data_IF_641788110733
#
_entry.id   IF_641788110733
#
_cell.length_a   1.000
_cell.length_b   1.000
_cell.length_c   1.000
_cell.angle_alpha   90.00
_cell.angle_beta   90.00
_cell.angle_gamma   90.00
#
_symmetry.space_group_name_H-M   'P 1'
#
loop_
_entity.id
_entity.type
_entity.pdbx_description
1 polymer ?
#
# COMPACT_ATOMS: atom_id res chain seq x y z
N UNK A 1 25.67 13.51 -14.28
CA UNK A 1 26.25 12.61 -13.57
C UNK A 1 25.90 11.58 -13.19
N UNK A 2 26.47 10.45 -13.87
CA UNK A 2 26.19 8.93 -13.68
C UNK A 2 26.21 8.95 -12.15
N UNK A 3 25.40 7.77 -11.40
CA UNK A 3 24.81 6.80 -10.34
C UNK A 3 24.50 6.02 -10.27
N UNK A 4 24.57 5.07 -9.10
CA UNK A 4 23.91 3.65 -8.49
C UNK A 4 23.23 3.94 -7.09
N UNK A 5 21.69 3.46 -6.76
CA UNK A 5 21.19 3.83 -5.51
C UNK A 5 21.03 2.33 -5.36
N UNK A 6 21.76 1.62 -4.58
CA UNK A 6 21.90 0.27 -3.64
C UNK A 6 21.15 0.88 -1.89
N UNK A 7 20.00 0.03 -2.05
CA UNK A 7 19.49 -0.30 -0.91
C UNK A 7 19.18 0.87 -0.69
N UNK A 8 18.69 1.92 -1.25
CA UNK A 8 18.46 3.26 -1.09
C UNK A 8 19.49 4.27 -0.63
N UNK A 9 20.79 3.58 -0.45
CA UNK A 9 21.99 4.49 -0.61
C UNK A 9 22.69 4.96 -1.68
N UNK A 10 22.98 6.08 -1.97
CA UNK A 10 23.49 6.70 -3.05
C UNK A 10 24.95 6.68 -3.45
N UNK A 11 25.70 6.39 -4.49
CA UNK A 11 26.55 6.20 -4.86
C UNK A 11 27.67 7.87 -4.45
N UNK A 12 26.82 8.81 -4.91
CA UNK A 12 27.55 10.07 -4.42
C UNK A 12 27.69 10.40 -3.10
N UNK A 13 27.45 9.41 -2.46
CA UNK A 13 27.27 9.88 -0.78
C UNK A 13 28.67 9.08 -0.27
N UNK A 14 29.16 8.57 -1.55
CA UNK A 14 30.39 7.81 -1.01
C UNK A 14 31.81 8.23 -1.84
N UNK A 15 32.55 8.40 -0.80
CA UNK A 15 33.62 9.80 -1.18
C UNK A 15 34.86 9.19 -2.15
N UNK A 16 35.12 9.94 -3.04
CA UNK A 16 35.69 10.10 -4.33
C UNK A 16 35.43 8.32 -4.96
N UNK A 17 34.14 8.02 -5.08
CA UNK A 17 33.58 7.31 -5.72
C UNK A 17 32.89 7.82 -7.01
N UNK A 18 33.21 7.31 -8.34
CA UNK A 18 32.69 7.93 -9.20
C UNK A 18 32.23 6.62 -10.33
N UNK A 19 31.05 6.97 -10.81
CA UNK A 19 30.48 5.57 -11.87
C UNK A 19 30.89 6.12 -13.30
N UNK A 20 31.36 5.39 -14.15
CA UNK A 20 32.10 5.52 -15.40
C UNK A 20 31.12 5.37 -16.25
N UNK A 21 30.69 4.15 -15.88
CA UNK A 21 29.85 3.71 -16.95
C UNK A 21 28.69 3.10 -16.53
N UNK A 22 27.60 2.96 -16.58
CA UNK A 22 26.57 2.44 -16.59
C UNK A 22 25.77 1.14 -17.30
N UNK A 23 25.67 -0.16 -16.56
CA UNK A 23 25.17 -1.07 -17.42
C UNK A 23 24.50 -0.69 -18.45
N UNK A 24 24.39 -1.39 -19.21
CA UNK A 24 23.33 -1.13 -20.99
C UNK A 24 21.76 -1.75 -20.20
N UNK A 25 20.52 -0.93 -20.75
CA UNK A 25 19.14 -1.90 -20.72
C UNK A 25 19.65 -2.89 -21.79
N UNK A 26 18.85 -4.34 -21.02
CA UNK A 26 19.18 -5.28 -21.76
C UNK A 26 17.87 -5.81 -21.64
N UNK A 27 17.59 -6.75 -22.41
CA UNK A 27 16.68 -7.78 -22.50
C UNK A 27 16.84 -9.24 -21.39
N UNK A 28 16.48 -9.45 -20.67
CA UNK A 28 17.19 -11.07 -20.12
C UNK A 28 16.70 -12.08 -21.45
N UNK A 29 17.35 -13.19 -21.24
CA UNK A 29 17.63 -14.12 -21.79
C UNK A 29 16.32 -15.27 -21.69
N UNK A 30 15.27 -15.72 -23.02
CA UNK A 30 14.65 -16.35 -22.73
C UNK A 30 15.24 -18.24 -22.46
N UNK A 31 14.71 -18.73 -21.01
CA UNK A 31 14.95 -20.60 -21.20
C UNK A 31 14.19 -20.82 -21.79
N UNK A 32 14.36 -21.67 -22.61
CA UNK A 32 13.30 -22.85 -23.55
C UNK A 32 13.82 -23.91 -23.24
N UNK A 33 13.23 -24.99 -23.73
CA UNK A 33 13.12 -26.42 -23.66
C UNK A 33 12.70 -26.42 -25.61
N UNK A 34 13.96 -27.16 -25.99
CA UNK A 34 13.52 -27.72 -27.38
C UNK A 34 13.62 -29.43 -27.64
N UNK A 35 12.52 -29.92 -28.57
CA UNK A 35 12.10 -30.91 -28.95
C UNK A 35 12.44 -31.59 -29.89
N UNK A 36 13.20 -32.07 -30.44
CA UNK A 36 12.95 -32.54 -31.79
C UNK A 36 12.19 -33.87 -31.78
N UNK A 37 11.37 -33.73 -32.47
CA UNK A 37 10.29 -35.23 -32.97
C UNK A 37 10.70 -35.92 -34.53
N UNK A 38 11.21 -37.62 -34.63
CA UNK A 38 12.03 -37.75 -35.50
C UNK A 38 10.44 -37.77 -36.32
N UNK A 39 10.85 -37.87 -38.29
CA UNK A 39 9.83 -37.60 -38.86
C UNK A 39 9.40 -36.22 -38.95
N UNK A 40 9.38 -35.46 -38.20
CA UNK A 40 8.93 -33.94 -38.62
C UNK A 40 10.11 -33.05 -38.60
N UNK A 41 9.72 -31.78 -39.49
CA UNK A 41 10.65 -31.37 -40.15
C UNK A 41 10.61 -30.14 -38.67
N UNK A 42 12.24 -29.55 -38.43
CA UNK A 42 11.63 -28.36 -37.02
C UNK A 42 11.58 -29.01 -35.71
N UNK A 43 11.70 -28.38 -34.90
CA UNK A 43 11.62 -28.24 -33.81
C UNK A 43 10.53 -27.89 -32.61
N UNK A 44 10.07 -28.07 -31.12
CA UNK A 44 9.43 -27.81 -30.78
C UNK A 44 9.92 -27.05 -29.92
N UNK A 45 9.48 -25.67 -29.74
CA UNK A 45 10.39 -24.85 -28.94
C UNK A 45 9.14 -24.09 -27.68
N UNK A 46 9.59 -24.90 -26.35
CA UNK A 46 8.92 -24.33 -24.65
C UNK A 46 9.56 -23.04 -23.99
N UNK A 47 8.71 -22.11 -23.86
CA UNK A 47 9.42 -20.86 -22.99
C UNK A 47 9.32 -21.84 -21.38
N UNK A 48 10.34 -22.03 -20.80
CA UNK A 48 10.26 -22.22 -19.50
C UNK A 48 10.36 -20.83 -18.50
N UNK A 49 10.71 -19.98 -19.12
CA UNK A 49 11.08 -18.67 -18.50
C UNK A 49 11.92 -17.60 -18.57
N UNK A 50 12.38 -16.55 -18.16
CA UNK A 50 13.41 -15.88 -18.10
C UNK A 50 14.44 -15.92 -17.23
N UNK A 51 15.89 -15.92 -17.52
CA UNK A 51 17.19 -16.32 -16.51
C UNK A 51 17.48 -14.91 -16.09
N UNK A 52 18.14 -14.99 -14.74
CA UNK A 52 19.09 -14.02 -14.21
C UNK A 52 20.27 -13.71 -15.02
N UNK A 53 20.59 -12.56 -15.04
CA UNK A 53 21.90 -11.98 -16.00
C UNK A 53 22.71 -10.80 -15.38
N UNK A 54 24.06 -10.89 -16.27
CA UNK A 54 24.91 -9.83 -15.14
C UNK A 54 24.94 -8.65 -16.34
N UNK A 55 24.81 -7.47 -15.12
CA UNK A 55 25.09 -6.14 -15.51
C UNK A 55 26.49 -5.53 -14.83
N UNK A 56 27.25 -5.41 -16.00
CA UNK A 56 28.97 -5.04 -15.52
C UNK A 56 28.93 -3.31 -15.58
N UNK A 57 29.36 -2.64 -14.46
CA UNK A 57 29.15 -1.42 -14.34
C UNK A 57 30.88 -1.10 -13.89
N UNK A 58 31.89 -0.02 -15.15
CA UNK A 58 32.61 0.00 -14.91
C UNK A 58 32.42 1.85 -13.44
N UNK A 59 33.50 1.38 -12.51
CA UNK A 59 33.81 2.58 -11.77
C UNK A 59 35.27 3.56 -11.55
N UNK A 60 35.12 4.31 -11.01
CA UNK A 60 37.11 5.27 -10.50
C UNK A 60 36.59 5.96 -9.08
N UNK A 61 38.26 5.53 -8.72
CA UNK A 61 38.32 6.42 -7.51
C UNK A 61 38.98 7.18 -7.46
N UNK A 62 38.93 8.71 -7.24
CA UNK A 62 39.44 9.61 -7.06
C UNK A 62 39.48 10.58 -6.19
N UNK A 63 40.92 11.38 -6.27
CA UNK A 63 40.92 12.24 -4.73
C UNK A 63 41.30 11.50 -4.01
N UNK A 64 40.45 11.92 -2.08
CA UNK A 64 40.33 11.41 -0.99
C UNK A 64 39.28 10.34 -1.09
N UNK A 65 39.59 9.26 -1.30
CA UNK A 65 38.98 7.90 -1.04
C UNK A 65 39.10 6.65 -0.42
N UNK A 66 38.38 5.99 0.42
CA UNK A 66 38.38 4.88 1.04
C UNK A 66 38.12 3.70 0.48
N UNK A 67 38.82 2.79 -0.03
CA UNK A 67 38.53 1.67 -1.16
C UNK A 67 38.38 0.53 -0.01
N UNK A 68 37.78 0.72 1.20
CA UNK A 68 37.04 -0.28 2.25
C UNK A 68 35.61 0.37 2.67
N UNK A 69 35.49 1.54 2.41
CA UNK A 69 34.19 2.08 2.45
C UNK A 69 33.91 1.60 1.31
N UNK A 70 34.57 1.72 -0.10
CA UNK A 70 33.95 1.32 -1.57
C UNK A 70 33.29 -0.32 -1.61
N UNK A 71 34.37 -0.97 -1.02
CA UNK A 71 34.07 -2.42 -1.48
C UNK A 71 32.49 -2.42 -0.12
N UNK A 72 32.58 -2.34 1.12
CA UNK A 72 31.30 -1.99 1.70
C UNK A 72 29.89 -1.42 1.02
N UNK A 73 30.11 -0.53 0.48
CA UNK A 73 29.14 -0.14 -0.33
C UNK A 73 28.56 -1.19 -1.38
N UNK A 74 29.57 -1.94 -2.18
CA UNK A 74 29.07 -2.84 -3.01
C UNK A 74 28.72 -4.39 -2.28
N UNK A 75 29.52 -4.58 -0.81
CA UNK A 75 29.21 -6.56 -0.38
C UNK A 75 27.91 -6.17 0.23
N UNK A 76 26.98 -6.16 -0.83
CA UNK A 76 25.61 -6.18 -0.57
C UNK A 76 24.41 -7.20 -1.66
N UNK A 77 22.83 -7.20 -1.25
CA UNK A 77 22.32 -7.95 -2.12
C UNK A 77 20.73 -7.11 -1.80
N UNK A 78 19.86 -6.71 -2.68
CA UNK A 78 18.80 -6.53 -2.36
C UNK A 78 18.19 -5.43 -3.59
N UNK A 79 18.06 -4.12 -3.91
CA UNK A 79 17.47 -3.75 -4.77
C UNK A 79 18.44 -2.37 -5.35
N UNK A 80 18.87 -3.02 -6.37
CA UNK A 80 19.65 -1.54 -6.98
C UNK A 80 18.93 -0.48 -8.53
N UNK A 81 18.96 1.05 -8.22
CA UNK A 81 18.38 1.53 -9.37
C UNK A 81 19.73 2.04 -9.66
N UNK A 82 20.00 1.92 -11.40
CA UNK A 82 20.46 2.32 -12.51
C UNK A 82 20.35 4.05 -12.91
N UNK A 83 21.12 5.34 -12.60
CA UNK A 83 20.55 6.56 -13.08
C UNK A 83 20.25 6.96 -14.77
N UNK A 84 20.68 5.29 -15.21
CA UNK A 84 19.77 5.31 -16.77
C UNK A 84 18.09 4.49 -16.97
N UNK A 85 17.90 4.30 -15.59
CA UNK A 85 16.49 3.66 -15.69
C UNK A 85 15.86 4.09 -13.96
N UNK A 86 15.77 5.60 -13.89
CA UNK A 86 15.78 6.13 -12.13
C UNK A 86 14.10 5.87 -11.69
N UNK A 87 13.52 5.19 -12.73
CA UNK A 87 11.68 4.81 -12.33
C UNK A 87 11.93 3.61 -12.04
N UNK A 88 13.03 2.32 -12.18
CA UNK A 88 12.94 0.98 -12.09
C UNK A 88 14.20 0.58 -11.27
N UNK A 89 14.07 -0.31 -10.43
CA UNK A 89 14.70 -0.74 -9.32
C UNK A 89 14.58 -2.41 -10.08
N UNK A 90 15.76 -3.08 -9.91
CA UNK A 90 16.50 -4.40 -9.75
C UNK A 90 16.64 -5.41 -8.78
N UNK A 91 16.13 -6.31 -8.49
CA UNK A 91 16.46 -7.27 -7.48
C UNK A 91 18.12 -8.03 -7.94
N UNK A 92 19.21 -7.26 -7.37
CA UNK A 92 20.25 -7.65 -7.10
C UNK A 92 21.38 -8.87 -6.39
N UNK A 93 22.36 -9.45 -7.03
CA UNK A 93 23.46 -9.72 -5.60
C UNK A 93 24.92 -9.30 -6.56
N UNK A 94 25.53 -9.17 -5.71
CA UNK A 94 27.02 -9.21 -5.97
C UNK A 94 27.98 -10.03 -5.55
N UNK A 95 28.71 -11.06 -6.33
CA UNK A 95 29.02 -12.36 -6.22
C UNK A 95 30.38 -12.44 -6.88
N UNK A 96 30.66 -11.45 -7.62
CA UNK A 96 31.89 -11.24 -8.30
C UNK A 96 32.97 -10.55 -7.47
N UNK A 97 34.63 -10.98 -7.71
CA UNK A 97 35.15 -10.24 -6.98
C UNK A 97 35.34 -8.81 -7.62
N UNK A 98 35.61 -7.64 -6.72
CA UNK A 98 36.20 -6.28 -7.12
C UNK A 98 37.04 -6.03 -7.31
N UNK A 99 38.29 -6.43 -8.28
CA UNK A 99 39.49 -6.02 -8.58
C UNK A 99 39.76 -4.60 -9.10
N UNK A 100 40.47 -3.56 -7.89
CA UNK A 100 41.18 -2.47 -8.51
C UNK A 100 42.46 -2.48 -8.71
N UNK A 101 42.01 -1.75 -10.20
CA UNK A 101 43.24 -1.29 -10.89
C UNK A 101 43.95 0.12 -10.93
N UNK A 102 44.93 -0.10 -10.87
CA UNK A 102 45.74 1.56 -10.42
C UNK A 102 46.57 2.13 -11.79
N UNK A 103 45.53 3.22 -12.08
CA UNK A 103 46.08 3.80 -12.85
C UNK A 103 46.51 5.43 -12.08
N UNK A 104 47.44 5.96 -13.04
CA UNK A 104 48.72 7.08 -12.96
C UNK A 104 47.92 7.88 -11.03
N UNK A 105 46.57 8.45 -11.81
CA UNK A 105 45.94 9.33 -10.81
C UNK A 105 44.82 8.91 -9.99
N UNK A 106 44.23 7.54 -10.38
CA UNK A 106 42.90 7.07 -10.34
C UNK A 106 43.07 5.73 -10.17
N UNK A 107 42.19 5.00 -9.42
CA UNK A 107 41.93 3.46 -9.90
C UNK A 107 40.43 3.27 -10.34
N UNK A 108 40.41 2.18 -10.87
CA UNK A 108 39.38 1.80 -11.49
C UNK A 108 39.10 0.26 -11.45
N UNK A 109 37.87 0.47 -11.47
CA UNK A 109 37.37 -1.58 -11.05
C UNK A 109 35.84 -1.60 -11.79
N UNK A 110 35.88 -3.17 -12.23
CA UNK A 110 34.12 -3.11 -12.75
C UNK A 110 33.68 -3.91 -11.34
N UNK A 111 32.54 -3.25 -11.39
CA UNK A 111 31.50 -4.14 -10.26
C UNK A 111 30.59 -4.71 -11.01
N UNK A 112 30.54 -5.80 -11.02
CA UNK A 112 29.61 -6.93 -11.91
C UNK A 112 27.98 -7.58 -10.83
N UNK A 113 26.85 -6.66 -11.33
CA UNK A 113 25.65 -7.03 -10.74
C UNK A 113 25.08 -8.26 -10.92
N UNK A 114 25.14 -9.31 -10.30
CA UNK A 114 23.88 -10.03 -10.80
C UNK A 114 22.37 -10.04 -10.62
N UNK A 115 21.54 -9.60 -11.69
CA UNK A 115 20.15 -9.07 -11.81
C UNK A 115 19.25 -10.34 -11.84
N UNK A 116 18.12 -10.19 -10.88
CA UNK A 116 16.75 -10.98 -11.69
C UNK A 116 16.67 -10.25 -13.06
N UNK A 117 15.59 -11.35 -13.91
CA UNK A 117 15.07 -11.03 -14.91
C UNK A 117 14.00 -9.57 -14.83
N UNK A 118 13.50 -9.32 -13.75
CA UNK A 118 12.93 -8.38 -14.42
C UNK A 118 12.45 -6.97 -13.24
N UNK A 119 12.61 -6.27 -13.59
CA UNK A 119 12.43 -5.00 -12.83
C UNK A 119 11.04 -4.51 -12.70
N UNK A 120 11.12 -3.54 -11.64
CA UNK A 120 10.01 -3.41 -10.67
C UNK A 120 9.82 -1.80 -10.49
N UNK A 121 8.71 -0.83 -10.27
CA UNK A 121 8.60 0.32 -10.46
C UNK A 121 9.62 1.05 -9.08
N UNK A 122 10.43 2.25 -9.49
CA UNK A 122 10.45 2.31 -8.22
C UNK A 122 10.21 3.77 -7.59
N UNK A 123 9.25 4.16 -7.92
CA UNK A 123 8.22 5.10 -7.85
C UNK A 123 7.06 4.37 -6.73
N UNK A 124 6.10 4.65 -5.77
CA UNK A 124 5.56 4.57 -5.47
C UNK A 124 4.52 3.26 -6.30
N UNK A 125 4.14 2.23 -6.27
CA UNK A 125 3.31 1.20 -6.79
C UNK A 125 2.47 0.11 -6.28
N UNK A 126 2.29 0.41 -4.65
CA UNK A 126 1.07 0.23 -3.54
C UNK A 126 -0.02 1.16 -3.77
N UNK A 127 -0.76 0.10 -3.50
CA UNK A 127 -2.62 0.90 -3.39
C UNK A 127 -3.11 0.38 -2.09
N UNK A 128 -3.61 1.73 -1.19
CA UNK A 128 -4.66 0.98 -0.63
C UNK A 128 -6.11 1.54 -1.10
N UNK A 129 -6.88 0.53 -1.12
CA UNK A 129 -8.23 0.79 -0.92
C UNK A 129 -9.26 0.54 0.25
N UNK A 130 -10.25 1.17 0.85
CA UNK A 130 -10.51 1.53 2.62
C UNK A 130 -12.38 1.69 1.60
N UNK A 131 -12.92 0.58 2.38
CA UNK A 131 -14.29 0.76 3.23
C UNK A 131 -14.79 2.08 3.48
N UNK A 132 -13.97 2.55 4.08
CA UNK A 132 -13.99 3.81 4.95
C UNK A 132 -13.42 5.22 4.10
N UNK A 133 -14.72 5.78 3.88
CA UNK A 133 -14.27 7.36 3.33
C UNK A 133 -13.99 8.21 3.91
N UNK A 134 -14.03 8.27 5.53
CA UNK A 134 -13.96 9.67 6.40
C UNK A 134 -12.28 9.41 6.65
N UNK A 135 -11.87 10.37 6.23
CA UNK A 135 -10.57 11.61 7.48
C UNK A 135 -10.56 12.38 7.87
N UNK A 136 -10.59 12.43 9.23
CA UNK A 136 -11.07 13.72 10.07
C UNK A 136 -9.50 14.23 10.18
N UNK A 137 -9.41 15.57 10.01
CA UNK A 137 -8.63 16.97 10.15
C UNK A 137 -7.91 17.21 11.46
N UNK A 138 -6.52 17.30 11.26
CA UNK A 138 -6.03 17.63 13.31
C UNK A 138 -7.24 19.11 13.29
N UNK A 139 -7.42 19.35 14.24
CA UNK A 139 -9.10 19.98 14.82
C UNK A 139 -8.42 20.04 16.33
N UNK A 140 -8.79 21.58 16.93
CA UNK A 140 -8.46 21.70 18.57
C UNK A 140 -9.34 23.21 19.02
N UNK A 141 -10.52 22.62 19.88
CA UNK A 141 -11.08 23.70 20.59
C UNK A 141 -11.94 23.51 22.12
N UNK A 142 -11.59 24.33 22.75
CA UNK A 142 -12.31 24.52 23.97
C UNK A 142 -13.80 25.61 23.38
N UNK A 143 -14.71 25.24 24.40
CA UNK A 143 -16.13 25.66 24.69
C UNK A 143 -17.05 25.00 25.53
N UNK A 144 -17.64 26.14 26.52
CA UNK A 144 -18.71 25.78 27.75
C UNK A 144 -17.80 24.32 28.62
N UNK A 145 -16.97 24.88 28.68
CA UNK A 145 -16.07 23.82 29.95
C UNK A 145 -15.52 22.03 29.25
N UNK A 146 -15.85 22.22 27.75
CA UNK A 146 -15.78 21.17 26.90
C UNK A 146 -14.30 21.16 25.93
N UNK A 147 -13.28 20.68 26.08
CA UNK A 147 -12.56 20.37 25.28
C UNK A 147 -12.34 19.22 24.07
N UNK A 148 -12.27 19.19 23.01
CA UNK A 148 -12.28 18.47 21.91
C UNK A 148 -11.22 18.49 21.08
N UNK A 149 -10.56 17.37 20.40
CA UNK A 149 -9.12 17.27 19.68
C UNK A 149 -8.99 16.18 18.89
N UNK A 150 -8.95 16.44 17.83
CA UNK A 150 -8.78 15.41 16.76
C UNK A 150 -7.20 15.58 16.17
N UNK A 151 -6.62 14.11 16.03
CA UNK A 151 -5.41 14.06 15.69
C UNK A 151 -4.97 12.78 15.33
N UNK A 152 -4.50 12.27 13.91
CA UNK A 152 -4.15 10.95 13.38
C UNK A 152 -5.46 10.01 13.36
N UNK A 153 -6.42 10.63 12.90
CA UNK A 153 -8.02 9.77 12.76
C UNK A 153 -8.90 10.01 13.63
N UNK A 154 -8.21 9.85 15.15
CA UNK A 154 -8.82 10.08 16.66
C UNK A 154 -9.41 11.19 16.94
N UNK A 155 -10.73 11.18 17.38
CA UNK A 155 -11.53 12.34 17.55
C UNK A 155 -11.34 12.12 19.66
N UNK A 156 -10.88 13.23 20.83
CA UNK A 156 -10.80 13.09 22.14
C UNK A 156 -11.58 13.80 22.44
N UNK A 157 -12.68 13.67 23.61
CA UNK A 157 -13.34 14.79 24.18
C UNK A 157 -13.22 14.96 25.46
N UNK A 158 -13.08 15.61 26.54
CA UNK A 158 -12.53 16.04 28.02
C UNK A 158 -13.23 16.98 28.41
N UNK A 159 -13.85 16.91 29.67
CA UNK A 159 -14.49 18.01 30.79
C UNK A 159 -15.71 17.77 30.92
N UNK A 160 -16.56 19.05 31.51
CA UNK A 160 -18.22 18.83 31.67
C UNK A 160 -18.60 19.94 31.17
N UNK A 161 -19.75 20.06 30.09
CA UNK A 161 -20.29 21.18 29.78
C UNK A 161 -20.88 21.88 30.57
N UNK A 162 -21.27 23.36 30.63
CA UNK A 162 -21.16 24.01 31.52
C UNK A 162 -23.25 23.88 31.24
N UNK A 163 -23.21 24.42 30.02
CA UNK A 163 -24.60 24.48 29.36
C UNK A 163 -24.13 23.72 27.94
N UNK A 164 -25.13 23.35 27.17
CA UNK A 164 -25.21 22.27 25.92
C UNK A 164 -24.17 23.26 24.70
N UNK A 165 -23.10 22.66 24.04
CA UNK A 165 -22.52 22.79 23.08
C UNK A 165 -22.47 22.04 21.93
N UNK A 166 -21.74 22.84 21.04
CA UNK A 166 -21.82 22.25 19.91
C UNK A 166 -20.31 22.40 18.67
N UNK A 167 -19.46 21.38 18.61
CA UNK A 167 -18.36 21.76 18.05
C UNK A 167 -18.11 21.04 16.23
N UNK A 168 -17.81 21.63 15.61
CA UNK A 168 -18.01 21.07 13.98
C UNK A 168 -15.84 20.92 13.78
N UNK A 169 -16.16 19.39 13.51
CA UNK A 169 -14.46 18.93 13.30
C UNK A 169 -14.64 18.69 12.09
N UNK A 170 -13.77 19.62 11.57
CA UNK A 170 -13.02 19.28 9.95
C UNK A 170 -13.11 17.74 9.43
N UNK A 171 -13.58 17.39 8.15
CA UNK A 171 -12.94 16.45 7.92
C UNK A 171 -12.14 16.76 6.49
N UNK A 172 -11.12 15.76 6.02
CA UNK A 172 -10.96 16.09 4.38
C UNK A 172 -12.45 15.87 3.99
N UNK A 173 -12.84 16.95 2.82
CA UNK A 173 -13.59 17.05 1.78
C UNK A 173 -14.23 15.36 1.32
N UNK A 174 -15.09 14.76 1.71
CA UNK A 174 -15.56 13.52 1.25
C UNK A 174 -16.73 13.79 0.37
N UNK A 175 -16.32 12.83 -0.99
CA UNK A 175 -17.22 13.25 -2.06
C UNK A 175 -18.02 11.45 -1.91
N UNK A 176 -19.65 11.48 -1.37
CA UNK A 176 -20.12 10.01 -1.67
C UNK A 176 -21.02 10.52 -2.73
N UNK A 177 -20.73 9.13 -3.92
CA UNK A 177 -21.35 9.03 -5.00
C UNK A 177 -22.70 8.22 -4.32
N UNK A 178 -23.96 8.28 -5.17
CA UNK A 178 -25.47 7.42 -4.96
C UNK A 178 -24.81 6.00 -4.82
N UNK A 179 -25.67 5.71 -3.46
CA UNK A 179 -25.15 4.26 -3.13
C UNK A 179 -25.69 4.12 -1.07
N UNK A 180 -25.85 2.76 -1.19
CA UNK A 180 -25.83 2.67 0.68
C UNK A 180 -24.63 2.54 1.48
N UNK A 181 -23.84 3.52 2.74
CA UNK A 181 -23.34 3.31 3.33
C UNK A 181 -23.82 3.76 4.88
N UNK A 182 -22.33 3.16 5.76
CA UNK A 182 -22.96 3.25 7.27
C UNK A 182 -21.86 4.27 7.87
N UNK A 183 -22.83 5.17 8.64
CA UNK A 183 -21.67 6.07 9.63
C UNK A 183 -21.97 5.34 11.06
N UNK A 184 -20.06 5.12 11.04
CA UNK A 184 -20.09 3.88 12.47
C UNK A 184 -19.24 4.92 13.60
N UNK A 185 -19.08 4.86 14.86
CA UNK A 185 -18.61 5.44 15.77
C UNK A 185 -18.65 4.44 16.81
N UNK A 186 -17.41 4.65 17.06
CA UNK A 186 -16.33 3.71 17.93
C UNK A 186 -15.83 4.52 19.11
N UNK A 187 -16.52 4.49 20.19
CA UNK A 187 -15.68 5.15 21.59
C UNK A 187 -15.26 4.13 22.88
N UNK A 188 -14.19 4.65 23.00
CA UNK A 188 -13.63 4.24 24.27
C UNK A 188 -13.46 5.08 25.54
N UNK A 189 -14.37 5.26 26.70
CA UNK A 189 -14.00 5.73 27.81
C UNK A 189 -15.33 6.29 28.76
N UNK A 190 -15.58 7.57 28.93
CA UNK A 190 -17.12 7.61 29.94
C UNK A 190 -17.36 8.87 29.22
N UNK A 191 -18.76 9.12 29.48
CA UNK A 191 -19.60 9.98 29.16
C UNK A 191 -20.34 10.20 27.93
N UNK A 192 -19.69 9.17 27.02
CA UNK A 192 -20.33 9.35 25.64
C UNK A 192 -21.41 9.44 25.55
N UNK A 193 -22.51 8.77 25.94
CA UNK A 193 -24.21 8.94 26.24
C UNK A 193 -24.69 10.50 26.20
N UNK A 194 -23.76 11.39 26.61
CA UNK A 194 -24.20 13.29 26.13
C UNK A 194 -23.84 13.05 24.97
N UNK A 195 -23.87 12.43 24.54
CA UNK A 195 -23.17 13.22 23.04
C UNK A 195 -23.88 12.65 21.93
N UNK A 196 -23.78 13.41 20.92
CA UNK A 196 -24.15 12.96 19.23
C UNK A 196 -23.32 13.26 18.31
N UNK A 197 -23.53 13.05 17.15
CA UNK A 197 -22.56 13.32 16.21
C UNK A 197 -23.52 13.13 14.49
N UNK A 198 -23.45 14.01 14.12
CA UNK A 198 -23.66 14.09 12.53
C UNK A 198 -22.69 14.44 11.56
N UNK A 199 -23.09 13.80 10.29
CA UNK A 199 -21.80 14.06 9.00
C UNK A 199 -22.57 14.91 7.66
N UNK A 200 -21.89 16.60 7.86
CA UNK A 200 -22.48 17.81 7.52
C UNK A 200 -21.88 18.15 6.37
N UNK A 201 -22.46 18.69 5.25
CA UNK A 201 -21.70 19.24 4.12
C UNK A 201 -21.54 20.64 4.49
N UNK A 202 -22.03 21.39 5.29
CA UNK A 202 -21.55 23.06 5.27
C UNK A 202 -22.23 23.28 7.01
N UNK A 203 -21.51 24.17 7.69
CA UNK A 203 -22.05 25.29 8.80
C UNK A 203 -23.00 25.95 8.82
N UNK A 204 -23.84 26.29 9.97
CA UNK A 204 -24.70 25.37 9.95
C UNK A 204 -26.25 24.57 9.08
N UNK A 205 -25.52 23.77 8.82
CA UNK A 205 -27.13 23.21 8.07
C UNK A 205 -27.46 21.64 8.35
N UNK A 206 -28.79 21.70 8.79
CA UNK A 206 -29.67 20.09 8.63
C UNK A 206 -29.84 19.33 7.44
N UNK A 207 -29.74 20.20 6.36
CA UNK A 207 -30.33 19.82 5.10
C UNK A 207 -29.32 19.37 4.53
N UNK A 208 -28.05 18.96 4.68
CA UNK A 208 -27.53 18.12 3.94
C UNK A 208 -26.53 17.60 5.12
N UNK A 209 -27.19 16.99 6.39
CA UNK A 209 -26.89 15.86 7.00
C UNK A 209 -26.60 14.91 6.16
N UNK A 210 -25.77 13.71 6.24
CA UNK A 210 -25.86 12.23 6.33
C UNK A 210 -27.24 11.85 6.88
N UNK A 211 -28.24 10.88 6.42
CA UNK A 211 -28.98 10.19 7.25
C UNK A 211 -30.02 11.44 7.97
N UNK A 212 -30.31 12.42 7.71
CA UNK A 212 -31.17 12.95 7.95
C UNK A 212 -31.35 13.48 9.63
N UNK A 213 -30.64 12.96 10.63
CA UNK A 213 -30.45 12.77 12.09
C UNK A 213 -29.62 12.92 12.60
N UNK A 214 -29.13 12.73 14.47
CA UNK A 214 -28.64 12.90 14.54
C UNK A 214 -27.85 11.45 15.34
N UNK A 215 -26.57 10.64 14.88
CA UNK A 215 -26.08 9.15 15.67
C UNK A 215 -25.86 9.33 17.06
N UNK A 216 -26.54 9.14 18.04
CA UNK A 216 -26.28 8.91 19.18
C UNK A 216 -25.22 8.18 19.83
N UNK A 217 -24.47 8.72 20.63
CA UNK A 217 -23.21 7.80 21.11
C UNK A 217 -23.56 6.82 21.89
N UNK A 218 -23.06 5.46 22.21
CA UNK A 218 -23.30 4.54 23.11
C UNK A 218 -22.17 4.50 24.31
N UNK A 219 -22.32 4.20 25.62
CA UNK A 219 -21.20 4.17 26.46
C UNK A 219 -20.46 2.79 25.83
N UNK A 220 -18.67 3.24 25.96
CA UNK A 220 -17.90 2.12 25.68
C UNK A 220 -18.34 0.94 24.17
N UNK A 221 -18.37 1.41 23.67
CA UNK A 221 -19.22 0.60 22.29
C UNK A 221 -19.10 1.16 20.88
N UNK A 222 -19.77 0.82 20.00
CA UNK A 222 -20.12 1.11 18.73
C UNK A 222 -21.54 1.47 18.41
N UNK A 223 -21.76 2.54 18.07
CA UNK A 223 -23.25 3.63 17.42
C UNK A 223 -22.99 3.85 15.81
N UNK A 224 -23.93 3.05 15.08
CA UNK A 224 -24.30 2.81 14.18
C UNK A 224 -25.38 3.69 12.78
N UNK A 225 -25.20 4.21 11.97
CA UNK A 225 -26.57 4.50 11.39
C UNK A 225 -26.05 4.52 9.75
N UNK A 226 -27.46 3.25 9.24
CA UNK A 226 -27.40 3.60 7.48
C UNK A 226 -28.33 4.24 6.79
N UNK A 227 -27.76 5.14 5.50
CA UNK A 227 -28.48 5.05 4.92
C UNK A 227 -27.85 5.26 3.40
N UNK A 228 -28.99 5.23 2.67
CA UNK A 228 -28.92 5.24 0.93
C UNK A 228 -28.82 6.94 0.60
N UNK A 229 -27.54 7.27 -0.34
CA UNK A 229 -27.66 8.50 -0.88
C UNK A 229 -28.14 8.15 -2.62
N UNK A 230 -29.24 9.57 -2.54
CA UNK A 230 -29.50 9.24 -4.00
C UNK A 230 -29.29 9.71 -5.17
N UNK A 231 -28.73 10.81 -4.84
CA UNK A 231 -27.43 11.44 -5.69
C UNK A 231 -25.98 11.91 -4.95
N UNK A 232 -24.78 12.26 -5.20
CA UNK A 232 -23.45 12.28 -5.08
C UNK A 232 -23.85 13.56 -4.03
N UNK A 233 -23.27 13.68 -2.74
CA UNK A 233 -22.85 14.71 -1.84
C UNK A 233 -21.54 14.87 -1.45
N UNK A 234 -20.81 16.15 -1.29
CA UNK A 234 -19.87 15.94 -0.32
C UNK A 234 -19.89 16.81 1.46
N UNK A 235 -19.88 15.79 1.93
CA UNK A 235 -19.34 16.02 3.77
C UNK A 235 -18.17 16.52 3.82
N UNK A 236 -18.21 17.93 5.00
CA UNK A 236 -16.76 18.58 5.26
C UNK A 236 -16.87 18.62 6.90
N UNK A 237 -17.65 18.26 7.77
CA UNK A 237 -17.68 18.21 8.83
C UNK A 237 -18.08 17.39 9.37
N UNK A 238 -17.92 17.12 10.59
CA UNK A 238 -18.23 15.82 12.00
C UNK A 238 -19.00 16.78 12.96
N UNK A 239 -20.25 17.04 13.18
CA UNK A 239 -20.94 17.63 13.67
C UNK A 239 -21.17 16.94 15.08
N UNK A 240 -21.08 17.85 16.34
CA UNK A 240 -21.03 17.22 17.54
C UNK A 240 -22.22 17.83 18.34
N UNK A 241 -22.83 17.66 18.90
CA UNK A 241 -23.80 18.25 20.39
C UNK A 241 -23.87 17.27 21.44
N UNK A 242 -23.28 18.08 22.42
CA UNK A 242 -23.02 17.84 23.16
C UNK A 242 -23.83 18.46 24.93
N UNK A 243 -24.77 17.46 25.59
CA UNK A 243 -25.35 18.16 26.42
C UNK A 243 -25.04 18.21 27.81
N UNK A 244 -25.62 19.14 28.73
CA UNK A 244 -24.84 19.98 29.79
C UNK A 244 -24.48 18.50 30.78
N UNK A 245 -23.70 18.98 32.10
CA UNK A 245 -23.84 18.18 32.91
C UNK A 245 -23.03 17.04 33.31
N UNK A 246 -22.86 16.38 32.12
CA UNK A 246 -21.97 14.87 32.15
C UNK A 246 -20.58 15.31 32.13
N UNK A 247 -19.69 14.66 32.50
CA UNK A 247 -18.14 14.94 32.67
C UNK A 247 -17.89 13.77 31.59
N UNK A 248 -17.13 14.27 30.71
CA UNK A 248 -16.44 13.57 29.41
C UNK A 248 -15.09 13.24 29.53
N UNK A 249 -14.72 11.79 29.40
CA UNK A 249 -13.18 11.87 28.92
C UNK A 249 -13.33 10.31 27.97
N UNK A 250 -13.58 10.43 26.93
CA UNK A 250 -13.16 9.39 25.87
C UNK A 250 -12.94 9.75 24.27
N UNK A 251 -11.88 8.82 23.68
CA UNK A 251 -12.08 8.90 22.71
C UNK A 251 -12.88 8.28 21.42
N UNK A 252 -12.96 8.89 20.50
CA UNK A 252 -13.81 8.43 19.27
C UNK A 252 -13.54 8.33 18.12
N UNK A 253 -13.68 7.21 17.55
CA UNK A 253 -13.28 7.17 15.93
C UNK A 253 -14.58 6.74 14.86
N UNK A 254 -14.50 7.76 14.26
CA UNK A 254 -15.81 8.10 13.35
C UNK A 254 -15.36 7.51 11.61
N UNK A 255 -16.16 6.59 11.22
CA UNK A 255 -15.89 5.78 10.07
C UNK A 255 -17.28 6.11 9.26
N UNK A 256 -17.21 6.56 7.65
CA UNK A 256 -17.69 6.42 6.64
C UNK A 256 -18.07 5.43 5.85
N UNK A 257 -18.61 4.26 6.02
CA UNK A 257 -18.61 3.24 5.46
C UNK A 257 -19.37 2.30 4.11
N UNK A 258 -18.70 2.29 3.25
CA UNK A 258 -19.01 1.88 1.45
C UNK A 258 -20.04 0.99 1.46
N UNK A 259 -21.32 0.16 1.44
CA UNK A 259 -21.78 -1.27 1.64
C UNK A 259 -21.54 -1.38 0.09
N UNK A 260 -21.50 -0.73 -0.57
CA UNK A 260 -20.84 -1.59 -1.88
C UNK A 260 -19.32 -1.35 -2.07
N UNK A 261 -18.08 -1.77 -0.69
CA UNK A 261 -16.97 -2.03 -1.08
C UNK A 261 -16.71 -3.29 -1.41
N UNK A 262 -16.81 -3.76 -2.13
CA UNK A 262 -16.55 -5.11 -2.92
C UNK A 262 -15.35 -5.47 -4.47
N UNK A 263 -15.16 -4.33 -4.38
CA UNK A 263 -13.51 -4.36 -5.14
C UNK A 263 -12.84 -3.39 -5.79
N UNK A 264 -11.77 -3.30 -5.78
CA UNK A 264 -10.93 -2.10 -6.51
C UNK A 264 -10.16 -2.52 -7.87
N UNK A 265 -9.71 -1.28 -8.48
CA UNK A 265 -9.06 -1.29 -9.82
C UNK A 265 -7.54 -0.96 -9.25
N UNK A 266 -6.92 -1.22 -10.06
CA UNK A 266 -5.67 -1.22 -10.11
C UNK A 266 -4.83 -1.37 -11.69
N UNK A 267 -3.68 -0.75 -11.92
CA UNK A 267 -3.47 -0.29 -12.76
C UNK A 267 -1.68 -1.03 -13.26
N UNK A 268 -1.61 -1.85 -14.07
CA UNK A 268 -0.25 -2.75 -14.38
C UNK A 268 0.62 -1.71 -15.44
N UNK A 269 1.20 -1.14 -14.69
CA UNK A 269 2.28 0.21 -16.18
C UNK A 269 3.15 -0.76 -16.63
N UNK A 270 3.67 -2.34 -16.16
CA UNK A 270 4.42 -2.45 -16.92
C UNK A 270 3.98 -3.03 -18.16
N UNK A 271 5.10 -3.67 -18.91
CA UNK A 271 5.30 -4.69 -20.06
C UNK A 271 4.89 -5.98 -20.01
N UNK A 272 5.01 -6.22 -18.60
CA UNK A 272 4.97 -8.13 -18.25
C UNK A 272 3.58 -8.03 -17.22
N UNK A 273 3.27 -9.56 -16.95
CA UNK A 273 2.28 -9.55 -16.08
C UNK A 273 2.67 -9.81 -15.01
N UNK A 274 2.61 -8.82 -13.30
CA UNK A 274 2.99 -8.92 -12.47
C UNK A 274 2.58 -10.33 -11.55
N UNK A 275 3.08 -10.56 -10.48
CA UNK A 275 2.69 -11.30 -9.37
C UNK A 275 2.72 -10.16 -7.88
N UNK A 276 1.16 -9.66 -7.50
CA UNK A 276 1.27 -8.86 -6.76
C UNK A 276 1.23 -9.43 -4.91
N UNK A 277 1.74 -8.36 -4.27
CA UNK A 277 1.28 -8.74 -3.05
C UNK A 277 -0.23 -8.03 -2.23
N UNK A 278 -1.03 -9.09 -1.83
CA UNK A 278 -2.34 -8.63 -1.44
C UNK A 278 -2.56 -8.69 0.16
N UNK A 279 -2.66 -7.76 0.17
CA UNK A 279 -3.07 -7.46 2.17
C UNK A 279 -4.60 -7.21 2.14
N UNK A 280 -5.25 -8.30 2.87
CA UNK A 280 -6.67 -8.08 3.09
C UNK A 280 -6.88 -8.09 4.41
N UNK A 281 -8.10 -7.16 4.97
CA UNK A 281 -8.36 -7.06 6.05
C UNK A 281 -9.57 -6.90 5.78
N UNK A 282 -10.34 -8.00 7.08
CA UNK A 282 -11.49 -8.11 7.35
C UNK A 282 -11.91 -9.61 8.46
N UNK A 283 -13.03 -9.97 8.10
CA UNK A 283 -13.70 -11.21 8.78
C UNK A 283 -14.73 -12.14 8.38
N UNK A 284 -14.16 -13.14 8.86
CA UNK A 284 -15.35 -14.55 8.34
C UNK A 284 -14.48 -14.89 6.88
N UNK A 285 -15.90 -15.72 5.74
CA UNK A 285 -15.43 -15.79 4.93
C UNK A 285 -15.10 -14.78 3.29
N UNK A 286 -13.94 -14.79 2.42
CA UNK A 286 -13.73 -13.68 2.02
C UNK A 286 -13.45 -15.34 0.80
N UNK A 287 -14.23 -14.56 -0.39
CA UNK A 287 -14.28 -15.13 -1.77
C UNK A 287 -13.37 -13.91 -2.89
N UNK A 288 -12.05 -14.78 -3.14
CA UNK A 288 -11.35 -13.35 -3.67
C UNK A 288 -11.34 -13.78 -5.24
N UNK A 289 -11.20 -12.59 -5.90
CA UNK A 289 -11.51 -13.25 -7.61
C UNK A 289 -10.60 -11.72 -8.32
N UNK A 290 -9.39 -12.46 -9.48
CA UNK A 290 -9.26 -11.09 -10.12
C UNK A 290 -9.69 -11.70 -11.39
N UNK A 291 -9.94 -10.09 -11.99
CA UNK A 291 -10.30 -10.00 -13.29
C UNK A 291 -11.83 -11.14 -13.75
N UNK A 292 -12.44 -11.49 -12.94
CA UNK A 292 -13.62 -12.33 -12.89
C UNK A 292 -13.46 -13.52 -12.41
N UNK A 293 -12.24 -13.99 -12.53
CA UNK A 293 -11.88 -15.67 -12.20
C UNK A 293 -12.02 -15.72 -10.57
N UNK A 294 -12.63 -16.56 -10.11
CA UNK A 294 -12.31 -16.78 -8.12
C UNK A 294 -10.79 -17.44 -8.07
N UNK A 295 -10.17 -17.14 -6.89
CA UNK A 295 -8.48 -17.19 -7.08
C UNK A 295 -8.36 -18.06 -5.97
N UNK A 296 -9.01 -16.94 -5.09
CA UNK A 296 -8.82 -17.71 -3.11
C UNK A 296 -10.30 -17.65 -2.52
N UNK A 297 -10.17 -18.35 -1.37
CA UNK A 297 -11.29 -18.92 -0.69
C UNK A 297 -10.50 -18.62 0.95
N UNK A 298 -10.47 -17.31 1.79
CA UNK A 298 -9.83 -16.98 2.47
C UNK A 298 -10.62 -17.01 3.76
N UNK A 299 -10.39 -17.57 4.74
CA UNK A 299 -10.96 -18.10 6.15
C UNK A 299 -10.12 -16.97 7.46
N UNK A 300 -10.93 -15.52 7.93
CA UNK A 300 -10.17 -14.72 8.79
C UNK A 300 -11.17 -14.71 10.12
N UNK A 301 -11.33 -16.09 10.20
CA UNK A 301 -11.68 -16.06 11.92
C UNK A 301 -11.97 -15.78 12.59
N UNK A 302 -10.75 -14.98 13.09
CA UNK A 302 -10.36 -14.12 14.15
C UNK A 302 -8.51 -13.41 13.73
N UNK A 303 -8.51 -13.20 12.83
CA UNK A 303 -7.43 -12.46 12.34
C UNK A 303 -7.74 -11.36 11.18
N UNK A 304 -7.01 -10.19 11.92
CA UNK A 304 -7.27 -8.75 11.58
C UNK A 304 -7.02 -8.75 9.76
N UNK A 305 -6.09 -9.27 9.88
CA UNK A 305 -5.42 -9.19 8.45
C UNK A 305 -4.79 -10.56 7.62
N UNK A 306 -4.62 -10.70 6.46
CA UNK A 306 -3.64 -11.25 5.94
C UNK A 306 -3.02 -11.12 4.43
N UNK A 307 -1.86 -11.16 4.05
CA UNK A 307 -1.16 -11.04 3.21
C UNK A 307 -1.16 -12.39 2.11
N UNK A 308 -1.53 -12.08 1.06
CA UNK A 308 -1.12 -13.40 -0.18
C UNK A 308 0.00 -13.16 -1.10
N UNK A 309 1.12 -13.31 -0.73
CA UNK A 309 2.25 -13.01 -1.79
C UNK A 309 2.29 -13.69 -3.21
N UNK A 310 2.04 -13.28 -4.05
CA UNK A 310 1.95 -14.13 -5.54
C UNK A 310 3.61 -14.81 -5.95
N UNK A 311 4.35 -13.78 -5.00
CA UNK A 311 6.31 -14.37 -6.09
C UNK A 311 6.78 -14.96 -4.80
N UNK A 312 6.21 -15.20 -3.31
CA UNK A 312 6.61 -16.69 -2.97
C UNK A 312 5.37 -18.02 -2.31
N UNK A 313 4.42 -17.41 -3.11
CA UNK A 313 2.92 -18.24 -3.08
C UNK A 313 3.31 -18.64 -2.00
N UNK A 314 2.72 -17.64 -1.11
CA UNK A 314 2.57 -17.71 0.63
C UNK A 314 0.96 -17.11 0.97
N UNK A 315 0.95 -17.61 2.26
CA UNK A 315 -0.12 -16.59 2.88
C UNK A 315 0.58 -16.54 4.14
N UNK A 316 0.41 -15.38 5.08
CA UNK A 316 0.95 -15.06 6.26
C UNK A 316 0.08 -13.82 6.61
N UNK A 317 0.57 -13.88 8.16
CA UNK A 317 -0.08 -12.55 8.55
C UNK A 317 1.14 -11.93 9.72
N UNK A 318 1.72 -11.01 9.26
CA UNK A 318 3.08 -10.36 10.22
C UNK A 318 4.42 -11.61 9.25
N UNK A 319 4.72 -12.43 10.53
CA UNK A 319 6.10 -13.34 10.02
C UNK A 319 4.70 -14.65 10.64
N UNK A 320 3.79 -14.56 10.41
CA UNK A 320 2.96 -15.91 10.80
C UNK A 320 2.79 -16.33 9.38
N UNK A 321 2.98 -17.62 8.89
CA UNK A 321 2.60 -18.71 8.03
C UNK A 321 1.25 -18.74 8.24
N UNK A 322 0.15 -18.40 7.29
CA UNK A 322 -1.45 -18.37 7.29
C UNK A 322 -1.75 -19.04 6.15
N UNK A 323 -0.82 -20.25 5.41
CA UNK A 323 -1.95 -21.30 4.73
C UNK A 323 -2.70 -21.92 4.38
N UNK A 324 -3.10 -22.42 5.88
CA UNK A 324 -3.99 -22.88 6.22
C UNK A 324 -5.66 -22.61 6.09
N UNK A 325 -5.66 -20.94 6.41
CA UNK A 325 -6.93 -20.14 5.92
C UNK A 325 -6.96 -20.07 4.52
N UNK A 326 -6.26 -20.38 4.06
CA UNK A 326 -6.54 -20.39 2.52
C UNK A 326 -6.54 -21.01 1.76
N UNK A 327 -7.35 -21.58 0.94
CA UNK A 327 -7.48 -22.20 -0.49
C UNK A 327 -7.52 -21.43 -1.86
N UNK A 328 -6.92 -22.18 -2.66
CA UNK A 328 -6.79 -21.03 -4.03
C UNK A 328 -5.32 -21.91 -4.81
N UNK A 329 -5.19 -20.90 -5.49
CA UNK A 329 -4.20 -20.93 -6.98
C UNK A 329 -3.46 -19.76 -7.33
N UNK A 330 -2.29 -19.31 -6.42
CA UNK A 330 -0.98 -18.82 -6.26
C UNK A 330 -0.74 -18.46 -7.87
N UNK A 331 -0.71 -19.58 -8.94
CA UNK A 331 -0.20 -19.29 -10.54
C UNK A 331 -1.37 -18.66 -10.60
N UNK A 332 -2.69 -18.49 -10.62
CA UNK A 332 -3.50 -17.16 -11.19
C UNK A 332 -3.35 -15.89 -10.51
N UNK A 333 -2.53 -15.76 -9.57
CA UNK A 333 -2.46 -14.37 -8.66
C UNK A 333 -1.36 -13.79 -9.43
N UNK A 334 -2.43 -12.75 -10.42
CA UNK A 334 -1.42 -12.25 -11.59
C UNK A 334 -2.46 -11.03 -12.03
N UNK A 335 -1.58 -9.84 -12.22
CA UNK A 335 -1.92 -8.85 -13.11
C UNK A 335 -1.58 -8.39 -14.68
N UNK A 336 -2.92 -8.89 -15.34
CA UNK A 336 -2.51 -8.45 -16.72
C UNK A 336 -1.85 -7.07 -16.36
N UNK A 337 -1.21 -6.99 -17.76
CA UNK A 337 -0.40 -5.45 -18.43
C UNK A 337 -1.93 -4.51 -18.72
N UNK A 338 -2.04 -3.34 -18.31
CA UNK A 338 -3.51 -2.49 -17.94
C UNK A 338 -4.09 -2.76 -16.73
N UNK A 339 -5.33 -2.94 -16.80
CA UNK A 339 -6.50 -2.56 -15.84
C UNK A 339 -6.33 -3.93 -15.55
N UNK A 340 -6.68 -4.21 -14.34
CA UNK A 340 -6.87 -5.45 -13.15
C UNK A 340 -7.94 -5.28 -12.37
N UNK A 341 -9.20 -5.35 -12.34
CA UNK A 341 -10.21 -5.48 -11.61
C UNK A 341 -9.89 -6.97 -10.29
N UNK A 342 -9.92 -6.09 -8.66
CA UNK A 342 -9.87 -7.26 -7.75
C UNK A 342 -10.92 -7.24 -7.21
N UNK A 343 -11.63 -8.28 -6.82
CA UNK A 343 -13.25 -8.14 -6.60
C UNK A 343 -13.49 -9.30 -5.23
N UNK A 344 -14.25 -8.84 -4.23
CA UNK A 344 -14.79 -9.80 -3.40
C UNK A 344 -15.83 -10.02 -3.04
N UNK A 345 -16.34 -11.26 -2.43
CA UNK A 345 -17.48 -11.20 -1.33
C UNK A 345 -17.08 -11.96 -0.05
N UNK A 346 -17.79 -11.18 0.96
CA UNK A 346 -17.02 -11.10 1.97
C UNK A 346 -17.07 -10.05 2.86
N UNK A 347 -16.69 -10.07 3.98
CA UNK A 347 -16.96 -8.69 5.02
C UNK A 347 -14.92 -8.69 4.83
N UNK A 348 -14.70 -7.27 3.99
CA UNK A 348 -13.46 -6.66 3.38
C UNK A 348 -13.54 -5.28 4.17
N UNK A 349 -12.45 -4.68 4.91
CA UNK A 349 -12.77 -3.34 5.32
C UNK A 349 -11.63 -2.44 4.52
N UNK A 350 -10.42 -3.19 3.98
CA UNK A 350 -9.16 -2.58 3.30
C UNK A 350 -8.55 -3.60 2.59
N UNK A 351 -8.04 -3.06 1.14
CA UNK A 351 -7.07 -4.07 1.25
C UNK A 351 -5.87 -3.45 0.24
N UNK A 352 -4.54 -3.56 0.34
CA UNK A 352 -3.47 -3.32 -0.20
C UNK A 352 -2.74 -3.93 -1.45
N UNK A 353 -2.34 -3.43 -2.28
CA UNK A 353 -1.77 -4.39 -3.57
C UNK A 353 -0.35 -3.40 -3.57
N UNK A 354 0.23 -4.50 -3.22
CA UNK A 354 1.83 -4.19 -3.87
C UNK A 354 2.37 -4.79 -5.05
N UNK A 355 3.46 -4.75 -5.46
CA UNK A 355 4.19 -4.84 -6.80
C UNK A 355 3.27 -4.61 -8.00
N UNK A 356 2.26 -3.77 -8.20
CA UNK A 356 2.05 -4.03 -9.10
C UNK A 356 2.18 -3.86 -10.72
N UNK A 357 3.25 -3.22 -11.01
CA UNK A 357 3.45 -3.09 -12.28
C UNK A 357 5.02 -3.74 -11.55
N UNK A 358 5.41 -4.53 -13.20
CA UNK A 358 6.83 -5.31 -13.45
C UNK A 358 7.06 -5.05 -14.96
N UNK A 359 8.17 -5.06 -15.18
CA UNK A 359 8.86 -4.66 -16.30
C UNK A 359 9.89 -6.38 -16.56
N UNK A 360 10.34 -6.78 -18.12
CA UNK A 360 11.03 -7.12 -18.57
C UNK A 360 12.08 -6.30 -19.12
#
# INVERSE_FOLDING_TARGET
MSYVILNGVKSTTIKGLLIQSLPPISKPLIRTSVEEIDGRDGDIVTKLGYSAYDKPMEIGLYGDYDVDQVIQFFDSEGTVIFSNEPDKFYNYQIVSQIDFEKLINFKTATVTFHVQPFKFSAVDDAFSFSSNQMDVSIYSATKNGVTISAENGVISLQGTATSAVEFYVPINAMTLEAGGYTLQATTDGTGESACSIRVIGSVPSDADSFGGTYLPLSESGSASMSATLSSSKTFNYVWFYITSGTALNFTLDVEMLSESFNSCVVFNRGNTTSRPALTIYGSGTINLSINGAQLFVINLAEAEFITLDGAQMNAYQGNILMNRSVAGDYDNLVLNVGTNTISWVGNVTQIEVENVSRWI
#
